data_IF_191141886755
#
_entry.id   IF_191141886755
#
_cell.length_a   1.000
_cell.length_b   1.000
_cell.length_c   1.000
_cell.angle_alpha   90.00
_cell.angle_beta   90.00
_cell.angle_gamma   90.00
#
_symmetry.space_group_name_H-M   'P 1'
#
loop_
_entity.id
_entity.type
_entity.pdbx_description
1 polymer ?
#
# COMPACT_ATOMS: atom_id res chain seq x y z
N UNK A 1 36.17 17.80 12.04
CA UNK A 1 34.87 16.43 11.35
C UNK A 1 33.50 17.19 11.12
N UNK A 2 32.74 17.49 9.49
CA UNK A 2 32.08 17.56 8.93
C UNK A 2 30.77 16.33 9.73
N UNK A 3 30.25 16.77 10.06
CA UNK A 3 28.79 15.97 9.96
C UNK A 3 28.27 16.15 9.08
N UNK A 4 27.97 14.95 7.92
CA UNK A 4 27.00 15.72 6.73
C UNK A 4 25.41 15.10 7.06
N UNK A 5 25.14 16.56 7.48
CA UNK A 5 23.88 16.52 6.83
C UNK A 5 22.63 16.47 5.93
N UNK A 6 22.44 15.01 5.33
CA UNK A 6 21.77 14.82 4.66
C UNK A 6 20.90 16.09 4.45
N UNK A 7 20.87 17.00 2.46
CA UNK A 7 19.69 18.04 2.28
C UNK A 7 18.66 17.83 2.69
N UNK A 8 17.89 18.82 3.04
CA UNK A 8 16.87 18.84 3.72
C UNK A 8 15.84 18.37 2.20
N UNK A 9 16.15 18.60 0.87
CA UNK A 9 15.27 18.35 -0.36
C UNK A 9 15.58 16.87 -0.15
N UNK A 10 16.57 15.81 0.08
CA UNK A 10 16.39 14.52 0.12
C UNK A 10 15.51 13.59 1.22
N UNK A 11 14.97 13.97 2.20
CA UNK A 11 14.52 13.23 3.18
C UNK A 11 12.68 13.07 2.45
N UNK A 12 11.90 14.58 1.91
CA UNK A 12 10.82 14.26 1.60
C UNK A 12 10.52 13.21 0.66
N UNK A 13 11.50 13.67 -0.58
CA UNK A 13 11.17 12.70 -1.87
C UNK A 13 11.66 11.10 -1.82
N UNK A 14 12.64 10.88 -0.64
CA UNK A 14 12.80 9.40 0.26
C UNK A 14 11.46 8.89 0.39
N UNK A 15 10.78 9.97 1.16
CA UNK A 15 9.45 9.44 1.96
C UNK A 15 8.67 9.01 1.23
N UNK A 16 8.33 9.79 -0.13
CA UNK A 16 7.32 9.60 -1.05
C UNK A 16 7.96 8.45 -1.76
N UNK A 17 9.45 8.34 -2.43
CA UNK A 17 9.33 7.09 -2.91
C UNK A 17 9.37 5.86 -2.15
N UNK A 18 9.34 6.18 -0.96
CA UNK A 18 8.86 5.32 -0.05
C UNK A 18 7.59 4.63 0.03
N UNK A 19 6.78 5.23 0.05
CA UNK A 19 5.02 5.14 -0.46
C UNK A 19 5.10 5.19 -1.47
N UNK A 20 5.29 5.22 -2.74
CA UNK A 20 4.88 5.33 -3.82
C UNK A 20 5.12 3.22 -3.53
N UNK A 21 6.21 2.68 -3.06
CA UNK A 21 6.51 1.25 -3.09
C UNK A 21 5.36 0.05 -2.40
N UNK A 22 4.70 0.87 -1.53
CA UNK A 22 4.18 0.26 -0.94
C UNK A 22 2.75 -0.52 -1.31
N UNK A 23 2.43 -0.01 -2.66
CA UNK A 23 1.60 -1.34 -3.18
C UNK A 23 2.57 -2.38 -3.55
N UNK A 24 3.89 -2.80 -4.13
CA UNK A 24 4.32 -4.10 -4.00
C UNK A 24 4.06 -5.00 -3.04
N UNK A 25 3.67 -4.55 -1.54
CA UNK A 25 4.11 -5.41 -0.93
C UNK A 25 2.88 -6.06 -0.75
N UNK A 26 1.87 -5.65 -0.96
CA UNK A 26 0.20 -6.42 -1.87
C UNK A 26 0.43 -7.43 -3.34
N UNK A 27 1.55 -7.78 -3.63
CA UNK A 27 1.81 -8.64 -4.35
C UNK A 27 2.63 -9.50 -3.92
N UNK A 28 3.40 -9.29 -2.82
CA UNK A 28 3.70 -10.78 -2.05
C UNK A 28 2.68 -11.65 -1.84
N UNK A 29 3.29 -13.21 -1.85
CA UNK A 29 2.57 -13.96 -0.97
C UNK A 29 2.23 -14.23 -0.27
N UNK A 30 2.74 -13.21 0.45
CA UNK A 30 2.26 -13.35 2.21
C UNK A 30 2.36 -11.74 2.88
N UNK A 31 1.51 -11.38 3.35
CA UNK A 31 1.50 -10.05 4.48
C UNK A 31 1.06 -10.43 5.81
N UNK A 32 1.61 -9.48 6.60
CA UNK A 32 0.91 -9.50 8.38
C UNK A 32 -0.14 -8.72 7.74
N UNK A 33 -1.16 -9.01 8.59
CA UNK A 33 -2.11 -8.10 8.80
C UNK A 33 -2.49 -6.68 9.69
N UNK A 34 -1.27 -6.66 10.47
CA UNK A 34 -0.49 -5.24 11.27
C UNK A 34 -0.17 -4.20 9.52
N UNK A 35 0.74 -4.94 8.75
CA UNK A 35 1.10 -4.55 8.06
C UNK A 35 0.30 -3.76 6.70
N UNK A 36 -0.63 -4.47 6.34
CA UNK A 36 -1.51 -4.53 5.52
C UNK A 36 -2.27 -2.68 5.98
N UNK A 37 -2.83 -3.43 7.56
CA UNK A 37 -3.43 -2.09 8.39
C UNK A 37 -2.67 -1.47 8.12
N UNK A 38 -1.35 -0.71 8.17
CA UNK A 38 -0.70 0.78 7.74
C UNK A 38 -0.61 1.02 6.37
N UNK A 39 -0.45 0.02 5.70
CA UNK A 39 -0.61 0.26 4.29
C UNK A 39 -1.95 1.01 3.98
N UNK A 40 -2.78 0.60 4.57
CA UNK A 40 -4.40 1.41 4.10
C UNK A 40 -4.45 2.54 4.69
N UNK A 41 -3.67 3.09 6.08
CA UNK A 41 -3.89 4.01 6.99
C UNK A 41 -2.76 5.20 5.82
N UNK A 42 -2.03 4.55 5.58
CA UNK A 42 -0.84 5.19 4.44
C UNK A 42 -1.13 6.09 3.24
N UNK A 43 -1.34 4.48 2.61
CA UNK A 43 -2.83 4.77 1.25
C UNK A 43 -3.57 5.90 1.26
N UNK A 44 -4.47 5.76 2.84
CA UNK A 44 -5.77 6.58 2.67
C UNK A 44 -5.06 8.54 2.69
N UNK A 45 -3.84 8.66 3.38
CA UNK A 45 -3.44 9.42 3.77
C UNK A 45 -2.72 10.54 2.84
N UNK A 46 -1.90 9.61 1.94
CA UNK A 46 -1.01 9.85 0.54
C UNK A 46 -1.53 9.40 -1.06
N UNK A 47 -3.00 9.53 -0.78
CA UNK A 47 -3.27 9.00 -2.12
C UNK A 47 -3.21 9.38 -3.17
N UNK A 48 -2.87 10.76 -3.26
CA UNK A 48 -2.00 11.09 -4.68
C UNK A 48 -1.04 11.12 -4.74
N UNK A 49 -0.06 10.50 -4.24
CA UNK A 49 1.20 10.21 -4.22
C UNK A 49 1.31 8.28 -4.17
N UNK A 50 0.40 7.74 -4.03
CA UNK A 50 0.49 6.16 -4.56
C UNK A 50 -0.43 6.24 -5.61
N UNK A 51 -1.58 6.90 -6.18
CA UNK A 51 -2.61 6.82 -7.24
C UNK A 51 -1.94 6.16 -8.63
N UNK A 52 -0.90 6.89 -8.75
CA UNK A 52 -0.47 6.09 -10.25
C UNK A 52 0.49 4.83 -10.18
N UNK A 53 1.08 5.03 -9.30
CA UNK A 53 1.48 3.20 -8.57
C UNK A 53 0.21 1.93 -8.37
N UNK A 54 -0.72 2.54 -7.67
CA UNK A 54 -1.65 1.42 -7.67
C UNK A 54 -2.29 1.30 -8.61
N UNK A 55 -3.15 1.91 -9.47
CA UNK A 55 -3.53 2.02 -10.78
C UNK A 55 -3.30 1.03 -11.61
N UNK A 56 -1.41 1.23 -11.94
CA UNK A 56 -0.67 0.40 -12.76
C UNK A 56 -0.69 -0.94 -11.81
N UNK A 57 -1.03 -1.39 -10.66
CA UNK A 57 -0.44 -2.85 -10.14
C UNK A 57 -2.11 -3.48 -10.33
N UNK A 58 -3.28 -2.59 -10.40
CA UNK A 58 -4.71 -2.96 -9.96
C UNK A 58 -5.17 -4.24 -9.64
N UNK A 59 -4.72 -4.90 -11.26
CA UNK A 59 -5.44 -6.46 -11.74
C UNK A 59 -4.42 -6.96 -11.00
N UNK A 60 -3.07 -7.20 -10.89
CA UNK A 60 -2.05 -8.02 -10.27
C UNK A 60 -2.46 -8.08 -8.68
N UNK A 61 -2.95 -7.20 -7.89
CA UNK A 61 -3.21 -6.96 -6.66
C UNK A 61 -4.30 -7.57 -6.29
N UNK A 62 -5.36 -7.32 -7.07
CA UNK A 62 -6.93 -7.68 -7.29
C UNK A 62 -6.65 -9.40 -7.62
N UNK A 63 -6.22 -10.01 -8.28
CA UNK A 63 -5.73 -11.41 -8.60
C UNK A 63 -4.76 -11.97 -7.19
N UNK A 64 -3.66 -10.91 -6.78
CA UNK A 64 -2.87 -11.80 -5.58
C UNK A 64 -3.97 -12.05 -4.42
N UNK A 65 -5.24 -10.69 -3.87
CA UNK A 65 -5.80 -10.61 -3.09
C UNK A 65 -6.70 -11.71 -2.60
N UNK A 66 -7.23 -12.65 -3.98
CA UNK A 66 -7.65 -13.72 -3.65
C UNK A 66 -6.54 -14.89 -3.06
N UNK A 67 -5.39 -15.31 -3.06
CA UNK A 67 -4.52 -15.98 -2.49
C UNK A 67 -3.73 -15.69 -1.81
N UNK A 68 -3.41 -14.72 -1.68
CA UNK A 68 -2.24 -13.92 -0.40
C UNK A 68 -2.44 -14.23 0.84
N UNK A 69 -1.70 -14.96 1.73
CA UNK A 69 -1.82 -15.63 3.14
C UNK A 69 -1.58 -14.19 3.51
N UNK A 70 -2.55 -14.01 5.03
CA UNK A 70 -2.65 -12.88 5.72
C UNK A 70 -2.54 -13.65 6.90
N UNK A 71 -1.24 -13.23 7.28
CA UNK A 71 -0.38 -13.80 8.64
C UNK A 71 -1.08 -12.75 9.69
N UNK A 72 -1.47 -13.99 10.86
CA UNK A 72 -2.00 -13.07 12.00
C UNK A 72 -3.61 -12.36 11.66
N UNK A 73 -3.93 -12.80 10.72
CA UNK A 73 -5.55 -12.32 10.23
C UNK A 73 -6.84 -12.73 11.50
N UNK A 74 -7.35 -11.67 12.46
CA UNK A 74 -8.34 -12.87 12.90
C UNK A 74 -9.73 -12.74 12.54
N UNK A 75 -9.72 -12.42 10.78
CA UNK A 75 -10.51 -12.20 9.92
C UNK A 75 -10.09 -12.14 8.25
N UNK A 76 -9.87 -13.43 8.00
CA UNK A 76 -8.74 -13.25 6.34
C UNK A 76 -10.10 -12.60 5.63
N UNK A 77 -11.82 -12.94 5.48
CA UNK A 77 -12.25 -11.82 4.30
C UNK A 77 -12.45 -10.45 4.98
N UNK A 78 -12.07 -9.81 6.09
CA UNK A 78 -11.64 -8.29 6.50
C UNK A 78 -10.91 -8.11 5.92
N UNK A 79 -9.95 -8.89 6.15
CA UNK A 79 -8.29 -8.70 5.23
C UNK A 79 -8.69 -8.67 3.74
N UNK A 80 -8.83 -8.92 2.92
CA UNK A 80 -9.05 -9.48 1.56
C UNK A 80 -10.15 -8.02 1.20
N UNK A 81 -11.49 -8.00 1.81
CA UNK A 81 -11.47 -6.66 1.73
C UNK A 81 -11.29 -5.12 1.94
N UNK A 82 -10.01 -5.20 2.48
CA UNK A 82 -9.35 -4.13 3.16
C UNK A 82 -8.36 -3.76 1.87
N UNK A 83 -8.17 -5.12 1.22
CA UNK A 83 -7.08 -5.08 0.43
C UNK A 83 -7.90 -4.47 -1.01
N UNK A 84 -9.00 -4.99 -1.45
CA UNK A 84 -9.87 -4.50 -2.04
C UNK A 84 -10.13 -2.70 -2.04
N UNK A 85 -10.41 -2.72 -0.62
CA UNK A 85 -11.31 -1.19 -0.51
C UNK A 85 -9.65 -0.30 -0.85
N UNK A 86 -9.14 -0.40 -1.00
CA UNK A 86 -7.72 0.56 -1.18
C UNK A 86 -7.83 1.01 -2.46
N UNK A 87 -8.38 0.00 -3.77
CA UNK A 87 -8.73 0.81 -4.83
C UNK A 87 -10.02 1.49 -4.86
N UNK A 88 -10.63 1.36 -4.41
CA UNK A 88 -12.17 1.99 -3.77
C UNK A 88 -11.74 3.41 -3.32
N UNK A 89 -10.96 3.32 -2.45
CA UNK A 89 -10.80 4.91 -1.54
C UNK A 89 -9.64 5.19 -2.52
N UNK A 90 -8.57 4.94 -3.70
CA UNK A 90 -7.74 5.73 -5.07
C UNK A 90 -8.64 6.26 -6.00
N UNK A 91 -9.41 5.70 -6.72
CA UNK A 91 -10.52 5.91 -7.43
C UNK A 91 -11.90 6.38 -7.61
N UNK A 92 -12.60 6.15 -6.51
CA UNK A 92 -13.86 6.49 -6.16
C UNK A 92 -15.14 5.76 -6.95
N UNK A 93 -14.53 4.62 -7.58
CA UNK A 93 -14.99 3.76 -8.31
C UNK A 93 -15.49 2.40 -7.56
N UNK A 94 -16.88 2.17 -7.40
CA UNK A 94 -17.39 1.33 -6.78
C UNK A 94 -17.39 -0.45 -7.70
N UNK A 95 -16.55 -1.59 -6.90
CA UNK A 95 -16.70 -2.71 -7.57
C UNK A 95 -16.88 -3.48 -6.82
N UNK A 96 -18.56 -4.29 -6.88
CA UNK A 96 -19.01 -4.96 -6.72
C UNK A 96 -18.52 -6.40 -6.43
#
# INVERSE_FOLDING_TARGET
>A
MTVNYASPFDRKDTFKVFIATLPNLLLEPSIDDDTLRMINQIVLRFKEWVRKDFAAKQEAIIENAKKINVVGSRDENQSRLTICNLFYCIDSQIYY
#
